data_IF_859411193724
#
_entry.id   IF_859411193724
#
_cell.length_a   1.000
_cell.length_b   1.000
_cell.length_c   1.000
_cell.angle_alpha   90.00
_cell.angle_beta   90.00
_cell.angle_gamma   90.00
#
_symmetry.space_group_name_H-M   'P 1'
#
loop_
_entity.id
_entity.type
_entity.pdbx_description
1 polymer ?
#
# COMPACT_ATOMS: atom_id res chain seq x y z
N UNK A 1 15.80 8.57 -14.35
CA UNK A 1 15.62 9.77 -15.07
C UNK A 1 14.38 9.95 -15.79
N UNK A 2 14.34 8.57 -16.43
CA UNK A 2 12.52 8.62 -17.17
C UNK A 2 11.84 8.46 -16.78
N UNK A 3 12.17 7.55 -15.45
CA UNK A 3 10.44 7.33 -14.92
C UNK A 3 9.77 8.94 -14.21
N UNK A 4 10.87 9.54 -13.58
CA UNK A 4 10.21 10.36 -12.52
C UNK A 4 9.84 11.38 -14.01
N UNK A 5 10.62 11.81 -15.46
CA UNK A 5 9.82 13.09 -16.15
C UNK A 5 8.59 12.34 -16.94
N UNK A 6 8.18 11.23 -16.69
CA UNK A 6 7.18 10.48 -17.34
C UNK A 6 5.88 10.99 -16.53
N UNK A 7 5.02 11.33 -16.69
CA UNK A 7 3.61 11.60 -15.64
C UNK A 7 2.96 10.10 -16.43
N UNK A 8 2.24 10.27 -14.98
CA UNK A 8 1.08 7.92 -14.98
C UNK A 8 1.66 7.24 -15.11
N UNK A 9 3.56 7.11 -15.35
CA UNK A 9 4.18 5.89 -15.45
C UNK A 9 3.77 4.93 -14.44
N UNK A 10 3.66 3.41 -15.50
CA UNK A 10 3.65 2.11 -14.20
C UNK A 10 4.98 1.68 -14.34
N UNK A 11 5.39 1.35 -12.97
CA UNK A 11 6.78 0.50 -12.88
C UNK A 11 6.37 -0.83 -12.08
N UNK A 12 6.41 -1.44 -13.13
CA UNK A 12 6.24 -3.39 -12.95
C UNK A 12 7.89 -3.69 -12.25
N UNK A 13 7.36 -4.17 -10.66
CA UNK A 13 8.30 -5.25 -10.10
C UNK A 13 8.11 -6.55 -10.09
N UNK A 14 8.98 -7.20 -9.81
CA UNK A 14 9.02 -8.88 -9.14
C UNK A 14 9.57 -8.59 -8.17
N UNK A 15 10.22 -9.62 -7.61
CA UNK A 15 10.63 -10.24 -5.89
C UNK A 15 11.76 -9.20 -5.90
N UNK A 16 12.35 -9.02 -7.03
CA UNK A 16 13.84 -8.18 -6.66
C UNK A 16 13.76 -6.92 -6.71
N UNK A 17 12.37 -6.40 -6.38
CA UNK A 17 11.89 -5.10 -6.00
C UNK A 17 12.43 -5.04 -4.41
N UNK A 18 11.70 -5.55 -4.07
CA UNK A 18 11.59 -5.94 -2.66
C UNK A 18 13.60 -5.89 -2.07
N UNK A 19 14.66 -6.07 -2.86
CA UNK A 19 15.78 -6.51 -2.53
C UNK A 19 16.48 -4.94 -2.82
N UNK A 20 16.27 -3.58 -3.50
CA UNK A 20 17.32 -3.05 -3.06
C UNK A 20 16.90 -1.74 -4.17
N UNK A 21 15.16 -1.44 -4.32
CA UNK A 21 14.90 -0.45 -5.55
C UNK A 21 14.27 0.61 -4.55
N UNK A 22 15.41 1.82 -4.72
CA UNK A 22 14.67 3.39 -4.18
C UNK A 22 13.59 3.59 -5.06
N UNK A 23 12.38 3.73 -4.46
CA UNK A 23 11.13 4.05 -5.71
C UNK A 23 11.19 5.64 -5.52
N UNK A 24 11.66 6.26 -6.67
CA UNK A 24 12.25 8.08 -6.50
C UNK A 24 11.56 8.29 -7.34
N UNK A 25 10.53 9.11 -6.11
CA UNK A 25 9.86 9.73 -7.68
C UNK A 25 8.27 10.52 -6.40
N UNK A 26 8.51 12.28 -6.33
CA UNK A 26 7.26 12.08 -5.37
C UNK A 26 6.03 11.83 -5.65
N UNK A 27 5.82 11.45 -6.81
CA UNK A 27 4.42 11.35 -7.81
C UNK A 27 3.86 9.69 -7.48
N UNK A 28 4.55 8.64 -6.83
CA UNK A 28 4.52 7.83 -6.36
C UNK A 28 3.12 7.63 -5.38
N UNK A 29 1.48 7.66 -6.37
CA UNK A 29 -0.10 7.27 -5.75
C UNK A 29 -0.56 6.51 -5.30
N UNK A 30 0.27 5.25 -5.56
CA UNK A 30 -0.37 3.78 -5.69
C UNK A 30 0.85 2.76 -5.74
N UNK A 31 0.63 2.18 -4.66
CA UNK A 31 1.17 0.69 -4.88
C UNK A 31 0.47 -0.47 -5.09
N UNK A 32 0.80 -1.42 -5.69
CA UNK A 32 0.03 -2.64 -6.23
C UNK A 32 0.56 -3.82 -5.30
N UNK A 33 0.07 -4.75 -4.79
CA UNK A 33 0.86 -5.82 -4.22
C UNK A 33 0.12 -7.08 -4.56
N UNK A 34 0.37 -8.19 -5.51
CA UNK A 34 -0.41 -8.96 -6.27
C UNK A 34 -0.20 -10.16 -5.23
N UNK A 35 0.50 -10.17 -4.06
CA UNK A 35 0.47 -11.39 -3.06
C UNK A 35 1.91 -10.79 -2.10
N UNK A 36 1.38 -11.51 -0.71
CA UNK A 36 2.42 -11.49 0.45
C UNK A 36 3.37 -11.54 0.23
N UNK A 37 5.01 -10.74 0.41
CA UNK A 37 6.31 -11.58 -0.03
C UNK A 37 6.69 -11.98 1.04
N UNK A 38 6.15 -13.66 1.26
CA UNK A 38 7.16 -14.26 1.78
C UNK A 38 8.30 -14.44 0.93
N UNK A 39 9.22 -15.23 1.68
CA UNK A 39 10.53 -15.51 1.22
C UNK A 39 10.13 -17.17 0.72
N UNK A 40 10.90 -17.31 -0.60
CA UNK A 40 11.20 -19.07 -1.23
C UNK A 40 11.56 -19.78 -0.17
N UNK A 41 11.09 -20.91 0.45
CA UNK A 41 11.07 -21.78 1.39
C UNK A 41 12.95 -22.51 0.51
N UNK A 42 12.93 -22.35 -0.54
CA UNK A 42 14.00 -22.90 -1.33
C UNK A 42 15.42 -22.34 -1.40
N UNK A 43 15.04 -21.04 -0.49
CA UNK A 43 16.40 -20.28 -0.11
C UNK A 43 17.45 -20.92 0.85
N UNK A 44 18.69 -21.71 0.75
CA UNK A 44 19.53 -21.81 1.39
C UNK A 44 19.74 -21.10 2.84
N UNK A 45 19.71 -20.17 3.26
CA UNK A 45 19.54 -19.31 4.70
C UNK A 45 18.42 -19.55 5.47
N UNK A 46 17.24 -19.50 4.63
CA UNK A 46 15.69 -19.29 5.45
C UNK A 46 15.55 -20.71 5.46
N UNK A 47 16.00 -22.10 4.68
CA UNK A 47 15.93 -22.81 5.04
C UNK A 47 17.00 -23.54 6.28
N UNK A 48 18.04 -23.24 6.20
CA UNK A 48 19.18 -23.64 7.69
C UNK A 48 18.68 -23.07 8.62
N UNK A 49 17.91 -21.48 8.40
CA UNK A 49 17.05 -20.82 9.65
C UNK A 49 15.82 -21.70 10.33
N UNK A 50 15.29 -22.09 9.30
CA UNK A 50 13.50 -22.93 9.46
C UNK A 50 14.24 -23.88 10.37
N UNK A 51 15.07 -25.05 10.34
CA UNK A 51 15.14 -25.64 10.79
C UNK A 51 15.39 -25.73 12.40
N UNK A 52 15.92 -25.02 12.80
CA UNK A 52 16.23 -24.36 13.89
C UNK A 52 14.75 -23.88 15.08
N UNK A 53 13.49 -23.86 14.15
CA UNK A 53 12.26 -23.15 14.79
C UNK A 53 11.15 -24.70 14.72
N UNK A 54 10.15 -24.48 15.78
CA UNK A 54 9.71 -25.75 15.78
C UNK A 54 8.31 -24.98 15.24
N UNK A 55 7.74 -24.07 14.79
CA UNK A 55 7.07 -23.32 14.21
C UNK A 55 8.02 -22.21 13.20
N UNK A 56 8.51 -22.81 11.90
CA UNK A 56 9.42 -21.48 11.19
C UNK A 56 8.55 -20.64 10.86
N UNK A 57 7.22 -21.22 10.29
CA UNK A 57 6.32 -20.23 9.67
C UNK A 57 5.79 -19.03 10.00
N UNK A 58 5.46 -19.27 11.74
CA UNK A 58 4.90 -17.52 12.43
C UNK A 58 6.35 -17.53 13.43
N UNK A 59 7.13 -17.69 13.38
CA UNK A 59 8.43 -17.27 13.95
C UNK A 59 9.56 -16.55 13.10
N UNK A 60 8.98 -17.06 11.86
CA UNK A 60 10.18 -16.77 10.57
C UNK A 60 9.65 -15.72 9.53
N UNK A 61 8.79 -16.67 8.80
CA UNK A 61 8.44 -16.52 7.16
C UNK A 61 7.41 -15.32 8.07
N UNK A 62 6.39 -15.39 8.62
CA UNK A 62 5.33 -14.28 8.87
C UNK A 62 6.21 -12.64 9.08
N UNK A 63 7.30 -13.09 10.03
CA UNK A 63 7.96 -11.67 10.92
C UNK A 63 8.92 -11.11 9.22
N UNK A 64 9.63 -11.77 8.78
CA UNK A 64 10.18 -11.40 7.57
C UNK A 64 9.34 -10.76 6.41
N UNK A 65 8.29 -11.70 5.89
CA UNK A 65 6.95 -11.23 5.08
C UNK A 65 6.95 -9.45 5.41
N UNK A 66 6.29 -9.29 7.01
CA UNK A 66 5.79 -8.25 7.81
C UNK A 66 6.92 -7.39 7.79
N UNK A 67 7.94 -7.53 7.75
CA UNK A 67 9.66 -6.60 7.52
C UNK A 67 9.37 -5.47 6.28
N UNK A 68 9.29 -6.63 5.25
CA UNK A 68 9.37 -6.71 3.68
C UNK A 68 8.03 -5.68 3.50
N UNK A 69 7.11 -5.97 3.77
CA UNK A 69 6.01 -5.32 3.65
C UNK A 69 5.90 -4.01 3.92
N UNK A 70 6.66 -3.56 5.53
CA UNK A 70 6.65 -2.40 5.81
C UNK A 70 7.83 -1.57 5.23
N UNK A 71 8.79 -1.87 4.69
CA UNK A 71 10.06 -1.26 4.00
C UNK A 71 9.11 -1.09 1.91
N UNK A 72 8.55 -1.93 1.68
CA UNK A 72 7.48 -1.42 0.73
C UNK A 72 6.61 -0.54 1.14
N UNK A 73 6.09 -0.01 1.98
CA UNK A 73 5.17 0.76 1.92
C UNK A 73 5.71 2.40 2.57
N UNK A 74 7.17 2.17 3.58
CA UNK A 74 8.02 3.46 3.64
C UNK A 74 8.37 4.01 2.28
N UNK A 75 8.18 3.22 1.22
CA UNK A 75 8.89 3.72 0.14
C UNK A 75 7.69 4.66 -0.71
N UNK A 76 6.90 3.95 -0.40
CA UNK A 76 5.13 5.30 -0.76
C UNK A 76 4.91 6.35 -0.10
N UNK A 77 5.30 6.14 1.36
CA UNK A 77 4.72 7.36 2.18
C UNK A 77 5.99 7.70 2.89
N UNK A 78 6.36 8.97 2.44
CA UNK A 78 7.95 9.61 2.56
C UNK A 78 7.76 10.89 3.27
N UNK A 79 6.98 11.57 3.38
CA UNK A 79 6.87 12.77 4.38
C UNK A 79 5.27 12.48 5.01
N UNK A 80 4.84 12.59 5.86
CA UNK A 80 3.63 13.83 6.55
C UNK A 80 2.63 14.05 5.47
N UNK A 81 2.87 14.85 4.26
CA UNK A 81 1.59 15.24 3.23
C UNK A 81 1.83 14.52 2.02
N UNK A 82 2.70 13.25 2.33
CA UNK A 82 2.48 12.45 1.46
C UNK A 82 0.73 11.85 1.61
N UNK A 83 0.00 11.32 -0.06
CA UNK A 83 -1.07 10.88 -0.14
C UNK A 83 -0.68 9.49 -0.90
N UNK A 84 -0.98 8.51 -0.60
CA UNK A 84 -1.16 7.22 -1.55
C UNK A 84 -2.27 6.03 -1.04
N UNK A 85 -2.63 5.01 -1.69
CA UNK A 85 -2.99 3.97 -1.67
C UNK A 85 -1.66 2.44 -1.61
N UNK A 86 -2.07 1.73 -1.14
CA UNK A 86 -1.50 0.35 -1.23
C UNK A 86 -2.65 -0.89 -1.20
N UNK A 87 -2.65 -1.10 -2.81
CA UNK A 87 -3.68 -2.08 -2.88
C UNK A 87 -3.17 -3.83 -2.88
N UNK A 88 -3.56 -4.59 -1.82
CA UNK A 88 -3.41 -5.35 -1.58
C UNK A 88 -4.08 -6.57 -2.36
N UNK A 89 -3.58 -7.30 -3.18
CA UNK A 89 -4.61 -8.08 -3.75
C UNK A 89 -4.74 -9.72 -3.33
N UNK A 90 -4.40 -9.80 -2.17
CA UNK A 90 -3.81 -11.45 -1.72
C UNK A 90 -4.82 -11.15 -0.49
N UNK A 91 -6.08 -12.26 -0.32
CA UNK A 91 -7.24 -12.30 0.22
C UNK A 91 -6.44 -13.09 1.55
N UNK A 92 -5.32 -13.86 1.85
CA UNK A 92 -4.51 -14.28 2.74
C UNK A 92 -4.34 -12.71 3.88
N UNK A 93 -4.68 -11.81 3.49
CA UNK A 93 -4.32 -10.96 4.76
C UNK A 93 -5.15 -10.83 5.65
N UNK A 94 -6.74 -10.88 4.96
CA UNK A 94 -8.33 -11.18 5.80
C UNK A 94 -8.38 -12.23 6.52
N UNK A 95 -8.20 -13.48 5.31
CA UNK A 95 -8.45 -14.72 5.60
C UNK A 95 -7.85 -15.82 6.53
N UNK A 96 -6.74 -15.72 7.01
CA UNK A 96 -5.74 -16.04 7.52
C UNK A 96 -5.38 -15.37 9.15
N UNK A 97 -5.59 -15.96 9.98
CA UNK A 97 -4.77 -15.88 11.53
C UNK A 97 -4.06 -14.78 11.93
N UNK A 98 -2.89 -15.19 10.73
CA UNK A 98 -1.62 -13.93 10.54
C UNK A 98 -1.42 -13.05 9.90
N UNK A 99 -2.63 -12.43 8.98
CA UNK A 99 -3.24 -11.38 8.14
C UNK A 99 -3.29 -10.50 9.21
N UNK A 100 -3.75 -10.12 10.40
CA UNK A 100 -3.85 -9.51 11.23
C UNK A 100 -2.33 -8.92 11.69
N UNK A 101 -1.77 -9.21 12.05
CA UNK A 101 -0.01 -9.17 12.53
C UNK A 101 0.71 -8.22 11.25
N UNK A 102 0.25 -8.58 9.93
CA UNK A 102 0.49 -7.71 8.77
C UNK A 102 -0.30 -6.01 8.78
N UNK A 103 -1.43 -5.92 9.28
CA UNK A 103 -1.88 -4.52 9.25
C UNK A 103 -1.52 -4.24 10.67
N UNK A 104 -1.81 -4.58 11.82
CA UNK A 104 -0.74 -4.11 12.78
C UNK A 104 -0.13 -3.98 12.88
N UNK A 105 0.98 -4.40 11.99
CA UNK A 105 2.28 -3.61 11.81
C UNK A 105 2.74 -2.69 10.91
N UNK A 106 1.72 -1.96 10.08
CA UNK A 106 1.61 -0.80 9.22
C UNK A 106 1.39 0.05 9.93
N UNK A 107 1.85 1.49 9.54
CA UNK A 107 1.32 3.13 9.84
C UNK A 107 0.03 2.71 9.50
N UNK A 108 -0.48 4.02 10.53
CA UNK A 108 -2.20 3.80 11.13
C UNK A 108 -2.51 4.52 9.48
N UNK A 109 -3.75 4.11 9.25
CA UNK A 109 -3.93 4.46 7.61
C UNK A 109 -5.78 4.10 7.21
N UNK A 110 -6.28 4.04 6.86
CA UNK A 110 -7.84 3.47 6.50
C UNK A 110 -7.77 2.30 5.81
N UNK A 111 -8.65 1.75 6.14
CA UNK A 111 -8.49 0.16 5.62
C UNK A 111 -9.90 0.12 4.89
N UNK A 112 -9.63 -0.20 3.43
CA UNK A 112 -10.81 -0.46 3.14
C UNK A 112 -10.98 -1.74 2.03
N UNK A 113 -12.02 -2.82 2.34
CA UNK A 113 -12.23 -3.80 1.85
C UNK A 113 -13.28 -3.66 0.32
N UNK A 114 -12.37 -4.23 -0.30
CA UNK A 114 -13.36 -4.22 -2.05
C UNK A 114 -13.08 -5.31 -2.70
N UNK A 115 -14.22 -5.44 -3.86
CA UNK A 115 -14.12 -5.93 -4.96
C UNK A 115 -13.05 -6.00 -6.27
N UNK A 116 -12.35 -6.76 -6.22
CA UNK A 116 -11.11 -6.67 -7.74
C UNK A 116 -11.60 -5.41 -8.46
N UNK A 117 -13.16 -5.41 -8.97
CA UNK A 117 -13.82 -4.73 -9.50
C UNK A 117 -14.01 -3.10 -9.48
N UNK A 118 -14.37 -3.19 -8.47
CA UNK A 118 -14.40 -1.74 -7.45
C UNK A 118 -12.84 -1.12 -6.72
N UNK A 119 -12.18 -1.74 -7.03
CA UNK A 119 -10.80 -0.72 -6.67
C UNK A 119 -10.25 0.04 -7.62
N UNK A 120 -9.60 -0.19 -8.87
CA UNK A 120 -10.08 1.02 -9.64
C UNK A 120 -10.47 2.67 -9.60
N UNK A 121 -11.80 2.28 -9.14
CA UNK A 121 -12.73 3.59 -9.06
C UNK A 121 -12.53 4.24 -7.40
N UNK A 122 -12.49 3.47 -6.75
CA UNK A 122 -12.04 3.98 -5.00
C UNK A 122 -10.60 4.32 -5.01
N UNK A 123 -9.80 3.73 -5.88
CA UNK A 123 -8.36 4.28 -5.50
C UNK A 123 -7.99 5.57 -6.90
N UNK A 124 -9.09 5.74 -7.47
CA UNK A 124 -9.22 6.87 -8.75
C UNK A 124 -9.91 8.45 -7.63
N UNK A 125 -10.75 7.84 -6.88
CA UNK A 125 -11.95 8.84 -5.91
C UNK A 125 -10.36 9.22 -4.88
N UNK A 126 -10.25 8.32 -3.84
CA UNK A 126 -9.33 8.78 -3.14
C UNK A 126 -7.71 9.68 -3.77
N UNK A 127 -7.72 8.99 -4.83
CA UNK A 127 -6.11 10.44 -4.97
C UNK A 127 -7.07 11.60 -5.42
N UNK A 128 -8.10 11.51 -6.18
CA UNK A 128 -8.19 12.81 -6.60
C UNK A 128 -9.26 13.38 -5.79
N UNK A 129 -9.70 13.21 -4.44
CA UNK A 129 -10.78 13.78 -3.69
C UNK A 129 -9.43 15.01 -3.21
N UNK A 130 -9.49 16.23 -3.32
CA UNK A 130 -9.50 17.24 -2.61
C UNK A 130 -9.41 16.99 -0.77
N UNK A 131 -8.55 17.13 0.01
CA UNK A 131 -8.37 16.95 1.04
C UNK A 131 -9.41 17.96 1.80
N UNK A 132 -10.20 17.63 2.68
CA UNK A 132 -11.61 18.61 3.01
C UNK A 132 -10.97 19.80 3.72
N UNK A 133 -9.58 19.47 4.14
CA UNK A 133 -9.02 20.78 4.89
C UNK A 133 -8.17 22.17 3.86
N UNK A 134 -8.38 21.49 2.73
CA UNK A 134 -7.72 22.57 1.51
C UNK A 134 -9.11 22.80 0.60
N UNK A 135 -10.22 22.66 1.10
CA UNK A 135 -11.78 23.34 0.69
C UNK A 135 -11.51 24.91 0.99
N UNK A 136 -11.37 25.72 0.35
CA UNK A 136 -11.61 27.47 0.84
C UNK A 136 -12.91 27.39 1.28
N UNK A 137 -12.76 28.19 2.87
CA UNK A 137 -14.30 28.64 3.25
C UNK A 137 -15.60 29.77 2.40
N UNK A 138 -14.67 29.59 1.06
CA UNK A 138 -15.56 30.79 0.57
C UNK A 138 -16.50 30.14 -0.30
N UNK A 139 -17.04 28.90 -0.52
CA UNK A 139 -17.91 28.22 -1.38
C UNK A 139 -19.06 27.41 -0.56
N UNK A 140 -19.11 28.13 0.84
CA UNK A 140 -20.17 27.32 1.77
C UNK A 140 -21.47 28.69 1.76
N UNK A 141 -21.52 29.10 0.84
CA UNK A 141 -21.65 30.82 0.64
C UNK A 141 -22.64 31.38 -0.43
N UNK A 142 -22.88 30.37 -1.28
CA UNK A 142 -23.88 30.40 -2.55
C UNK A 142 -25.05 29.78 -1.90
N UNK A 143 -26.14 30.40 -1.08
CA UNK A 143 -27.56 29.50 -1.00
C UNK A 143 -28.07 29.86 -1.97
N UNK A 144 -29.43 29.40 -2.01
CA UNK A 144 -30.36 28.96 -2.85
C UNK A 144 -31.22 30.62 -2.62
N UNK A 145 -31.31 31.20 -3.96
CA UNK A 145 -32.52 32.44 -4.02
C UNK A 145 -32.44 32.62 -5.52
N UNK A 146 -33.26 31.64 -5.88
CA UNK A 146 -34.49 32.06 -6.85
C UNK A 146 -35.84 31.24 -6.78
N UNK A 147 -36.23 31.67 -5.60
CA UNK A 147 -38.17 31.49 -5.72
C UNK A 147 -38.71 32.83 -5.91
N UNK A 148 -39.39 32.82 -6.40
CA UNK A 148 -40.37 34.07 -7.12
C UNK A 148 -40.29 35.54 -6.70
N UNK A 149 -40.59 36.09 -8.51
CA UNK A 149 -41.47 37.06 -8.79
C UNK A 149 -41.49 36.40 -10.45
#
# INVERSE_FOLDING_TARGET
DRFRATPNAILLGTNSFWEGIDVVGDALSCLVIVKLPFTVPSDPVFAARSELLEDSFMQLAVPQAVLRLKQGFGRLIRSGTDRGVVAILDSRLVTRRYGQTFIDSLPPATIVHCGARELAGLVGDWITRVPDDLVPEHVAGIGDGTGLE
#
